data_IF_679582825574
#
_entry.id   IF_679582825574
#
_cell.length_a   1.000
_cell.length_b   1.000
_cell.length_c   1.000
_cell.angle_alpha   90.00
_cell.angle_beta   90.00
_cell.angle_gamma   90.00
#
_symmetry.space_group_name_H-M   'P 1'
#
loop_
_entity.id
_entity.type
_entity.pdbx_description
1 polymer ?
#
# COMPACT_ATOMS: atom_id res chain seq x y z
N UNK A 1 -8.07 -10.92 1.07
CA UNK A 1 -6.82 -11.04 0.47
C UNK A 1 -5.74 -12.09 1.81
N UNK A 2 -5.62 -11.49 2.68
CA UNK A 2 -5.40 -12.78 4.08
C UNK A 2 -6.27 -13.31 4.83
N UNK A 3 -6.29 -13.91 5.28
CA UNK A 3 -7.07 -14.34 6.66
C UNK A 3 -6.84 -13.98 8.37
N UNK A 4 -5.76 -12.69 7.96
CA UNK A 4 -5.92 -11.65 9.15
C UNK A 4 -5.27 -12.52 10.53
N UNK A 5 -4.09 -13.79 10.33
CA UNK A 5 -4.09 -14.80 10.91
C UNK A 5 -2.49 -14.86 11.75
N UNK A 6 -2.14 -13.68 11.42
CA UNK A 6 -0.96 -13.26 12.42
C UNK A 6 -1.09 -11.80 13.52
N UNK A 7 -2.52 -11.51 13.49
CA UNK A 7 -2.63 -10.58 14.67
C UNK A 7 -2.24 -11.16 16.07
N UNK A 8 -0.82 -10.97 16.77
CA UNK A 8 -0.47 -11.54 18.11
C UNK A 8 -1.59 -11.24 19.46
N UNK A 9 -2.01 -10.05 19.64
CA UNK A 9 -2.77 -10.16 20.74
C UNK A 9 -4.07 -10.75 20.40
N UNK A 10 -4.87 -10.97 19.41
CA UNK A 10 -6.33 -11.70 18.77
C UNK A 10 -5.68 -12.87 19.00
N UNK A 11 -4.62 -13.62 18.86
CA UNK A 11 -4.12 -15.26 19.26
C UNK A 11 -4.10 -15.51 20.21
N UNK A 12 -3.61 -14.78 21.53
CA UNK A 12 -3.49 -14.58 22.48
C UNK A 12 -4.56 -14.41 23.36
N UNK A 13 -5.81 -13.87 22.81
CA UNK A 13 -6.96 -13.92 23.35
C UNK A 13 -8.02 -15.14 22.67
N UNK A 14 -7.57 -15.15 21.71
CA UNK A 14 -8.31 -16.52 20.98
C UNK A 14 -7.64 -17.97 21.91
N UNK A 15 -6.76 -17.95 22.20
CA UNK A 15 -6.10 -19.79 22.50
C UNK A 15 -6.20 -19.45 24.10
N UNK A 16 -5.99 -18.39 24.76
CA UNK A 16 -5.64 -18.03 26.15
C UNK A 16 -4.08 -18.28 26.59
N UNK A 17 -2.86 -18.68 25.08
CA UNK A 17 -1.93 -18.42 25.12
C UNK A 17 -0.99 -17.16 25.14
N UNK A 18 -0.15 -17.14 26.06
CA UNK A 18 0.83 -15.75 25.98
C UNK A 18 1.88 -15.65 24.69
N UNK A 19 2.30 -17.12 24.16
CA UNK A 19 3.12 -17.31 23.12
C UNK A 19 2.65 -18.31 21.90
N UNK A 20 1.36 -17.59 21.60
CA UNK A 20 0.82 -18.42 20.33
C UNK A 20 1.91 -19.42 19.50
N UNK A 21 1.24 -20.21 19.25
CA UNK A 21 1.90 -21.10 18.19
C UNK A 21 1.86 -20.96 16.76
N UNK A 22 2.81 -21.27 15.69
CA UNK A 22 2.15 -21.70 14.19
C UNK A 22 0.84 -22.01 14.18
N UNK A 23 0.74 -22.92 14.87
CA UNK A 23 -0.54 -24.01 14.98
C UNK A 23 -2.04 -23.04 15.18
N UNK A 24 -1.90 -22.14 16.61
CA UNK A 24 -2.81 -21.07 16.94
C UNK A 24 -3.05 -20.29 15.97
N UNK A 25 -1.89 -19.49 15.31
CA UNK A 25 -2.07 -18.73 14.19
C UNK A 25 -3.03 -19.26 12.86
N UNK A 26 -2.82 -20.77 12.83
CA UNK A 26 -3.66 -21.21 12.14
C UNK A 26 -5.39 -21.14 12.00
N UNK A 27 -5.56 -21.96 13.50
CA UNK A 27 -6.74 -22.01 14.00
C UNK A 27 -7.57 -20.31 14.44
N UNK A 28 -6.56 -19.13 14.49
CA UNK A 28 -7.59 -18.13 13.95
C UNK A 28 -7.67 -17.92 12.93
N UNK A 29 -6.98 -17.86 12.00
CA UNK A 29 -7.15 -17.96 10.43
C UNK A 29 -8.52 -18.70 10.01
N UNK A 30 -8.48 -19.89 10.23
CA UNK A 30 -9.94 -20.65 9.95
C UNK A 30 -11.14 -19.85 10.86
N UNK A 31 -10.89 -18.89 12.55
CA UNK A 31 -11.80 -18.83 12.89
C UNK A 31 -12.38 -17.73 12.22
N UNK A 32 -11.48 -16.85 11.87
CA UNK A 32 -11.64 -15.50 10.98
C UNK A 32 -12.18 -15.56 9.64
N UNK A 33 -11.89 -16.97 9.04
CA UNK A 33 -12.37 -16.94 7.46
C UNK A 33 -13.91 -17.15 7.81
N UNK A 34 -14.26 -17.94 8.54
CA UNK A 34 -16.28 -18.42 9.32
C UNK A 34 -16.65 -16.90 9.42
N UNK A 35 -15.79 -15.96 10.33
CA UNK A 35 -16.42 -14.82 10.28
C UNK A 35 -16.62 -13.88 9.37
N UNK A 36 -15.41 -13.90 8.58
CA UNK A 36 -15.71 -12.94 7.56
C UNK A 36 -17.49 -13.57 6.78
N UNK A 37 -17.24 -15.07 6.62
CA UNK A 37 -18.51 -15.43 6.31
C UNK A 37 -19.81 -14.95 6.65
N UNK A 38 -19.56 -15.11 7.79
CA UNK A 38 -21.07 -14.62 8.63
C UNK A 38 -21.12 -13.01 8.68
N UNK A 39 -20.68 -12.37 8.83
CA UNK A 39 -20.37 -10.66 8.08
C UNK A 39 -20.85 -10.89 7.37
N UNK A 40 -20.01 -11.39 5.46
CA UNK A 40 -20.73 -11.16 4.28
C UNK A 40 -22.07 -11.50 4.28
N UNK A 41 -22.28 -12.58 4.83
CA UNK A 41 -23.95 -13.02 5.01
C UNK A 41 -24.81 -12.26 5.53
N UNK A 42 -24.42 -11.25 6.65
CA UNK A 42 -25.39 -10.41 6.97
C UNK A 42 -25.56 -9.17 6.38
N UNK A 43 -24.64 -8.76 5.68
CA UNK A 43 -24.86 -7.84 4.27
C UNK A 43 -25.53 -9.04 3.15
N UNK A 44 -25.94 -9.48 3.03
CA UNK A 44 -26.73 -10.13 2.16
C UNK A 44 -25.37 -10.96 0.87
N UNK A 45 -24.55 -10.94 0.59
CA UNK A 45 -23.53 -11.73 -0.10
C UNK A 45 -23.52 -12.90 -0.44
N UNK A 46 -24.13 -14.09 -0.82
CA UNK A 46 -23.89 -15.04 -0.63
C UNK A 46 -22.54 -15.82 -0.83
N UNK A 47 -22.28 -16.86 -0.34
CA UNK A 47 -20.89 -17.74 0.29
C UNK A 47 -20.18 -17.97 -0.64
N UNK A 48 -20.73 -18.26 -1.95
CA UNK A 48 -20.20 -18.74 -3.26
C UNK A 48 -19.42 -17.36 -3.79
N UNK A 49 -20.10 -16.35 -3.66
CA UNK A 49 -19.09 -14.66 -4.19
C UNK A 49 -18.19 -14.06 -3.43
N UNK A 50 -18.13 -14.97 -2.09
CA UNK A 50 -16.69 -14.91 -1.18
C UNK A 50 -15.77 -15.32 -1.69
N UNK A 51 -14.25 -14.62 -2.23
CA UNK A 51 -12.99 -15.59 -2.63
C UNK A 51 -11.86 -15.27 -1.88
N UNK A 52 -10.98 -16.23 -0.60
CA UNK A 52 -10.03 -16.12 0.08
C UNK A 52 -9.13 -16.20 -0.53
N UNK A 53 -8.23 -15.56 -1.29
CA UNK A 53 -6.79 -15.95 -1.78
C UNK A 53 -5.95 -16.96 -0.74
N UNK A 54 -6.03 -16.31 0.46
CA UNK A 54 -5.15 -17.45 1.58
C UNK A 54 -3.93 -16.78 1.65
N UNK A 55 -3.18 -15.93 1.05
CA UNK A 55 -2.00 -15.05 1.47
C UNK A 55 -1.50 -14.57 3.16
N UNK A 56 -0.66 -14.88 3.49
CA UNK A 56 -0.01 -14.71 4.95
C UNK A 56 -0.31 -13.09 5.27
N UNK A 57 -0.94 -13.07 6.67
CA UNK A 57 -1.18 -11.79 7.44
C UNK A 57 0.03 -11.40 7.40
N UNK A 58 0.48 -9.91 7.62
CA UNK A 58 1.38 -9.72 8.15
C UNK A 58 2.78 -9.39 6.54
N UNK A 59 2.45 -9.92 5.51
CA UNK A 59 3.51 -10.58 4.79
C UNK A 59 3.41 -9.52 3.58
N UNK A 60 2.09 -8.83 2.67
CA UNK A 60 1.76 -8.46 1.61
C UNK A 60 2.83 -7.48 1.24
N UNK A 61 3.19 -6.78 1.83
CA UNK A 61 4.11 -5.26 1.79
C UNK A 61 5.30 -6.50 1.15
N UNK A 62 5.53 -7.65 1.98
CA UNK A 62 7.05 -8.07 1.32
C UNK A 62 7.32 -8.33 0.41
N UNK A 63 5.72 -8.92 -0.25
CA UNK A 63 5.17 -9.77 -1.64
C UNK A 63 5.87 -8.82 -2.88
N UNK A 64 5.35 -7.10 -2.66
CA UNK A 64 5.67 -6.18 -2.95
C UNK A 64 7.21 -5.85 -3.07
N UNK A 65 7.25 -5.69 -2.26
CA UNK A 65 9.08 -4.81 -2.32
C UNK A 65 10.29 -5.52 -2.43
N UNK A 66 10.35 -7.26 -2.11
CA UNK A 66 11.34 -8.04 -1.84
C UNK A 66 10.68 -9.58 -2.73
N UNK A 67 9.50 -10.02 -2.36
CA UNK A 67 9.68 -11.46 -3.00
C UNK A 67 8.54 -11.42 -3.78
N UNK A 68 8.85 -10.53 -4.87
CA UNK A 68 7.96 -10.84 -6.13
C UNK A 68 8.39 -11.78 -7.03
N UNK A 69 9.34 -12.91 -7.48
CA UNK A 69 9.22 -13.83 -8.54
C UNK A 69 8.99 -14.95 -7.30
N UNK A 70 8.63 -16.06 -8.52
CA UNK A 70 8.03 -17.30 -8.00
C UNK A 70 9.27 -18.07 -7.37
N UNK A 71 11.02 -17.98 -7.52
CA UNK A 71 11.38 -18.52 -7.25
C UNK A 71 12.16 -18.26 -5.56
N UNK A 72 11.55 -17.64 -5.13
CA UNK A 72 11.54 -17.71 -3.59
C UNK A 72 10.27 -16.92 -2.68
N UNK A 73 9.52 -17.74 -2.49
CA UNK A 73 8.75 -17.63 -2.16
C UNK A 73 8.89 -16.81 -0.24
N UNK A 74 8.22 -16.06 0.27
CA UNK A 74 8.30 -15.33 1.82
C UNK A 74 7.61 -16.35 2.78
N UNK A 75 8.12 -16.57 3.85
CA UNK A 75 8.17 -17.25 4.85
C UNK A 75 6.88 -16.32 5.45
N UNK A 76 5.93 -16.90 6.43
CA UNK A 76 4.99 -15.71 6.70
C UNK A 76 5.50 -15.74 8.62
N UNK A 77 5.24 -14.74 8.98
CA UNK A 77 5.74 -14.69 10.43
C UNK A 77 5.00 -15.44 11.74
N UNK A 78 3.56 -15.41 11.00
CA UNK A 78 2.53 -16.24 11.96
C UNK A 78 2.79 -17.51 12.23
N UNK A 79 1.90 -18.12 10.97
CA UNK A 79 1.68 -19.74 10.57
C UNK A 79 3.17 -20.28 10.32
N UNK A 80 4.21 -19.81 10.09
CA UNK A 80 5.35 -19.51 9.74
C UNK A 80 5.97 -20.89 8.53
N UNK A 81 4.77 -21.19 7.41
CA UNK A 81 4.40 -21.47 5.89
C UNK A 81 5.36 -20.35 4.72
N UNK A 82 5.43 -20.73 3.53
CA UNK A 82 5.69 -19.66 2.64
C UNK A 82 4.52 -20.24 1.42
N UNK A 83 3.54 -21.03 1.86
CA UNK A 83 2.71 -21.26 1.10
C UNK A 83 1.12 -21.28 1.84
N UNK A 84 0.18 -21.16 1.50
CA UNK A 84 -1.18 -21.01 1.56
C UNK A 84 -1.21 -22.04 2.45
N UNK A 85 -1.75 -22.56 4.08
CA UNK A 85 -2.18 -23.57 4.36
C UNK A 85 -3.61 -24.26 4.36
N UNK A 86 -4.40 -23.06 3.68
CA UNK A 86 -5.80 -23.15 4.05
C UNK A 86 -6.46 -24.03 2.28
N UNK A 87 -7.08 -24.62 2.41
CA UNK A 87 -8.04 -25.45 1.42
C UNK A 87 -8.95 -24.71 0.91
N UNK A 88 -9.89 -23.89 1.35
CA UNK A 88 -10.82 -23.41 1.12
C UNK A 88 -10.53 -21.79 0.36
N UNK A 89 -9.50 -21.59 -0.65
CA UNK A 89 -8.68 -20.24 -0.89
C UNK A 89 -8.93 -20.73 -2.73
N UNK A 90 -9.00 -19.62 -3.20
CA UNK A 90 -8.78 -19.40 -5.14
C UNK A 90 -7.63 -20.37 -5.47
N UNK A 91 -6.54 -20.32 -5.04
CA UNK A 91 -5.57 -21.37 -5.74
C UNK A 91 -4.84 -22.02 -4.17
N UNK A 92 -5.07 -23.24 -3.82
CA UNK A 92 -5.27 -24.12 -2.63
C UNK A 92 -3.33 -24.16 -2.46
N UNK A 93 -2.33 -23.99 -1.63
CA UNK A 93 -1.31 -24.03 -1.81
C UNK A 93 -0.55 -23.20 -2.78
N UNK A 94 -1.27 -22.08 -2.81
CA UNK A 94 -0.80 -20.91 -3.73
C UNK A 94 0.97 -20.42 -2.69
N UNK A 95 1.64 -20.16 -3.57
CA UNK A 95 3.44 -19.59 -2.64
C UNK A 95 3.35 -18.28 -2.52
N UNK A 96 3.37 -17.95 -1.47
CA UNK A 96 3.63 -16.18 -1.00
C UNK A 96 4.59 -15.41 -1.59
N UNK A 97 4.39 -15.14 -3.28
CA UNK A 97 5.05 -14.50 -3.78
C UNK A 97 4.15 -13.00 -4.58
N UNK A 98 4.93 -11.99 -4.73
CA UNK A 98 3.72 -11.14 -5.88
C UNK A 98 3.58 -11.57 -6.58
N UNK A 99 3.92 -11.76 -7.81
CA UNK A 99 3.80 -12.64 -8.72
C UNK A 99 2.07 -13.37 -8.44
N UNK A 100 2.13 -14.64 -8.07
CA UNK A 100 0.68 -14.88 -7.58
C UNK A 100 -0.11 -14.07 -7.36
N UNK A 101 0.10 -13.12 -6.33
CA UNK A 101 -1.08 -12.14 -5.80
C UNK A 101 -1.28 -11.38 -6.82
N UNK A 102 -0.80 -11.26 -7.94
CA UNK A 102 -0.63 -10.00 -9.30
C UNK A 102 -1.92 -11.28 -10.33
N UNK A 103 -0.99 -12.34 -10.04
CA UNK A 103 -1.91 -13.52 -11.26
C UNK A 103 -3.27 -13.23 -10.94
N UNK A 104 -3.42 -13.79 -9.21
CA UNK A 104 -4.97 -14.05 -9.32
C UNK A 104 -6.05 -12.72 -8.90
N UNK A 105 -5.76 -12.00 -8.65
CA UNK A 105 -6.15 -10.27 -8.97
C UNK A 105 -7.02 -10.66 -10.04
N UNK A 106 -5.20 -10.49 -11.36
CA UNK A 106 -5.73 -10.45 -12.53
C UNK A 106 -7.02 -11.19 -13.11
N UNK A 107 -6.87 -12.79 -13.04
CA UNK A 107 -7.83 -13.71 -12.57
C UNK A 107 -9.12 -13.48 -12.84
N UNK A 108 -9.51 -13.11 -11.21
CA UNK A 108 -10.20 -12.75 -11.03
C UNK A 108 -11.17 -11.47 -11.55
N UNK A 109 -10.41 -10.26 -11.98
CA UNK A 109 -10.75 -9.46 -12.34
C UNK A 109 -11.16 -9.44 -13.97
N UNK A 110 -10.55 -10.01 -14.56
CA UNK A 110 -10.72 -10.83 -15.92
C UNK A 110 -11.84 -11.75 -15.87
N UNK A 111 -12.54 -12.43 -14.75
CA UNK A 111 -13.52 -13.16 -14.96
C UNK A 111 -14.71 -12.89 -14.59
N UNK A 112 -14.52 -11.58 -13.69
CA UNK A 112 -15.69 -11.07 -12.95
C UNK A 112 -16.11 -9.97 -13.79
N UNK A 113 -15.21 -9.37 -14.65
CA UNK A 113 -15.45 -8.33 -15.19
C UNK A 113 -16.34 -6.84 -14.07
N UNK A 114 -15.33 -6.68 -12.84
CA UNK A 114 -16.44 -5.82 -12.45
C UNK A 114 -16.22 -4.33 -13.12
N UNK A 115 -17.48 -3.34 -12.46
CA UNK A 115 -17.36 -1.96 -13.50
C UNK A 115 -17.10 -1.01 -11.86
N UNK A 116 -17.10 -1.28 -10.48
CA UNK A 116 -16.64 -0.78 -9.62
C UNK A 116 -15.72 -1.75 -8.34
N UNK A 117 -14.62 -1.30 -8.51
CA UNK A 117 -13.53 -1.92 -7.03
C UNK A 117 -13.46 -1.29 -6.39
N UNK A 118 -13.93 -1.84 -5.00
CA UNK A 118 -13.51 -1.38 -3.81
C UNK A 118 -12.51 -1.61 -2.86
N UNK A 119 -11.81 -1.27 -2.21
CA UNK A 119 -9.48 -1.72 -1.72
C UNK A 119 -9.38 -0.61 -1.17
N UNK A 120 -8.30 -0.85 0.02
CA UNK A 120 -7.68 -0.38 0.75
C UNK A 120 -6.74 1.11 -0.03
N UNK A 121 -7.05 2.38 0.45
CA UNK A 121 -6.13 3.32 0.16
C UNK A 121 -4.24 3.36 -0.08
N UNK A 122 -3.88 3.96 -0.65
CA UNK A 122 -2.24 3.84 -0.52
C UNK A 122 -1.94 4.51 0.40
N UNK A 123 -2.52 5.41 1.04
CA UNK A 123 -1.87 6.17 2.06
C UNK A 123 -2.06 5.63 3.66
N UNK A 124 -2.57 4.37 3.85
CA UNK A 124 -3.27 3.59 4.43
C UNK A 124 -1.73 2.89 5.82
N UNK A 125 -1.80 2.98 7.16
CA UNK A 125 -0.62 2.77 7.36
C UNK A 125 -0.14 1.49 7.68
N UNK A 126 -1.12 0.84 7.32
CA UNK A 126 -1.32 -0.73 7.72
C UNK A 126 -0.34 -1.47 6.18
N UNK A 127 0.86 -1.86 6.97
CA UNK A 127 1.77 -2.62 6.08
C UNK A 127 0.76 -3.72 4.49
N UNK A 128 -0.04 -4.47 4.84
CA UNK A 128 -0.74 -5.06 4.15
C UNK A 128 -1.55 -4.03 3.91
N UNK A 129 -2.24 -3.29 4.15
CA UNK A 129 -3.76 -2.38 3.31
C UNK A 129 -2.85 -1.63 1.97
N UNK A 130 -1.31 -1.20 2.30
CA UNK A 130 -0.50 -0.43 1.66
C UNK A 130 -0.69 -1.23 0.09
N UNK A 131 0.04 -2.38 0.81
CA UNK A 131 -0.07 -3.49 -0.75
C UNK A 131 -1.03 -3.87 -1.57
N UNK A 132 -2.02 -3.99 -0.69
CA UNK A 132 -3.22 -4.44 -1.34
C UNK A 132 -3.74 -3.48 -2.48
N UNK A 133 -3.55 -2.29 -1.73
CA UNK A 133 -3.81 -1.19 -2.33
C UNK A 133 -3.37 -0.91 -4.12
N UNK A 134 -1.72 -1.24 -3.55
CA UNK A 134 -0.90 -1.49 -4.70
C UNK A 134 -0.71 -2.47 -5.66
N UNK A 135 -1.04 -3.53 -5.29
CA UNK A 135 -1.56 -4.61 -6.48
C UNK A 135 -2.66 -4.66 -7.05
N UNK A 136 -3.68 -3.80 -6.41
CA UNK A 136 -5.34 -3.79 -6.72
C UNK A 136 -5.08 -2.90 -8.21
N UNK A 137 -4.57 -1.12 -8.14
CA UNK A 137 -3.74 -0.37 -9.15
C UNK A 137 -3.23 -0.92 -10.41
N UNK A 138 -2.17 -1.75 -9.56
CA UNK A 138 -1.25 -2.21 -10.58
C UNK A 138 -2.11 -3.30 -11.67
N UNK A 139 -3.42 -4.17 -11.23
CA UNK A 139 -4.13 -5.09 -11.87
C UNK A 139 -4.62 -3.96 -12.93
N UNK A 140 -5.37 -3.44 -11.97
CA UNK A 140 -6.13 -2.29 -13.21
C UNK A 140 -5.50 -1.71 -14.54
N UNK A 141 -4.76 -1.35 -14.17
CA UNK A 141 -3.67 -0.46 -14.93
C UNK A 141 -3.08 -1.82 -16.43
N UNK A 142 -2.53 -2.73 -15.68
CA UNK A 142 -2.01 -3.78 -16.17
C UNK A 142 -2.76 -4.43 -16.94
N UNK A 143 -4.25 -4.89 -16.85
CA UNK A 143 -5.47 -4.70 -17.29
C UNK A 143 -5.98 -3.88 -18.70
N UNK A 144 -5.60 -2.68 -18.54
CA UNK A 144 -6.05 -1.71 -19.15
C UNK A 144 -7.80 -1.42 -18.81
N UNK A 145 -8.23 -1.60 -17.42
CA UNK A 145 -9.58 -1.64 -17.04
C UNK A 145 -10.46 -0.04 -16.84
N UNK A 146 -11.72 0.20 -17.29
CA UNK A 146 -11.96 1.01 -16.83
C UNK A 146 -13.09 1.05 -15.83
N UNK A 147 -13.18 0.91 -14.80
CA UNK A 147 -13.86 0.52 -13.62
C UNK A 147 -13.78 2.14 -12.70
N UNK A 148 -14.78 2.38 -12.05
CA UNK A 148 -14.88 2.86 -10.66
C UNK A 148 -14.00 2.15 -9.65
N UNK A 149 -13.19 3.14 -9.07
CA UNK A 149 -11.98 3.21 -7.95
C UNK A 149 -12.91 3.86 -6.41
N UNK A 150 -12.84 3.15 -5.48
CA UNK A 150 -13.36 3.24 -4.49
C UNK A 150 -12.38 2.87 -3.45
N UNK A 151 -11.58 3.89 -3.13
CA UNK A 151 -10.30 3.94 -2.00
C UNK A 151 -10.78 3.78 -0.73
N UNK A 152 -10.81 2.95 0.31
CA UNK A 152 -11.32 3.27 1.77
C UNK A 152 -10.19 3.19 2.47
N UNK A 153 -9.91 3.88 3.63
CA UNK A 153 -9.06 4.10 5.01
C UNK A 153 -9.64 3.37 5.88
N UNK A 154 -8.77 2.89 6.67
CA UNK A 154 -8.97 2.25 7.96
C UNK A 154 -7.93 2.71 8.76
N UNK A 155 -6.34 2.78 8.52
CA UNK A 155 -5.24 3.05 9.41
C UNK A 155 -4.77 3.83 9.44
N UNK A 156 -4.88 5.06 10.00
CA UNK A 156 -4.12 6.55 9.57
C UNK A 156 -3.95 7.13 11.33
N UNK A 157 -2.82 7.73 11.62
CA UNK A 157 -2.76 8.42 12.83
C UNK A 157 -3.61 9.19 13.28
N UNK A 158 -4.75 8.65 14.51
CA UNK A 158 -5.62 9.52 15.46
C UNK A 158 -7.12 9.78 14.41
N UNK A 159 -6.80 8.49 13.29
CA UNK A 159 -8.46 8.80 12.68
C UNK A 159 -9.16 7.27 12.33
N UNK A 160 -10.41 6.94 12.34
CA UNK A 160 -11.31 8.33 12.82
C UNK A 160 -10.98 8.24 14.21
N UNK A 161 -11.95 9.99 15.05
CA UNK A 161 -12.17 10.31 15.28
C UNK A 161 -13.67 10.57 15.99
N UNK A 162 -14.02 10.41 17.13
CA UNK A 162 -13.26 9.09 18.42
C UNK A 162 -13.54 7.66 17.62
N UNK A 163 -12.33 6.99 18.34
CA UNK A 163 -12.40 5.38 18.22
C UNK A 163 -13.67 5.02 19.43
N UNK A 164 -15.04 5.45 18.49
CA UNK A 164 -16.12 5.02 19.35
C UNK A 164 -17.19 5.14 18.63
N UNK A 165 -17.98 3.90 19.06
CA UNK A 165 -19.20 3.67 18.07
C UNK A 165 -20.04 5.60 18.55
N UNK A 166 -20.30 6.16 17.13
CA UNK A 166 -20.83 7.51 16.84
C UNK A 166 -21.78 7.14 15.56
N UNK A 167 -23.05 6.45 15.73
CA UNK A 167 -24.00 6.57 14.63
C UNK A 167 -24.80 7.94 14.22
N UNK A 168 -23.95 8.85 14.89
CA UNK A 168 -25.17 10.59 14.91
C UNK A 168 -23.93 11.43 14.14
N UNK A 169 -22.74 10.57 13.69
CA UNK A 169 -21.50 11.72 13.31
C UNK A 169 -21.24 10.80 11.78
N UNK A 170 -21.12 11.83 11.51
CA UNK A 170 -20.52 11.41 9.98
C UNK A 170 -18.78 11.35 9.71
N UNK A 171 -18.60 10.48 9.18
CA UNK A 171 -17.06 9.96 8.69
C UNK A 171 -16.44 11.13 7.74
N UNK A 172 -15.53 12.01 8.05
CA UNK A 172 -14.52 13.11 7.80
C UNK A 172 -13.45 12.86 7.47
N UNK A 173 -12.70 13.22 5.99
CA UNK A 173 -11.33 12.68 5.61
C UNK A 173 -10.37 13.11 7.09
N UNK A 174 -9.70 12.34 6.76
CA UNK A 174 -8.09 13.21 8.21
C UNK A 174 -7.60 14.60 7.50
N UNK A 175 -7.38 15.16 8.63
CA UNK A 175 -7.22 16.52 8.17
C UNK A 175 -6.15 16.82 7.60
N UNK A 176 -4.86 15.98 7.94
CA UNK A 176 -3.47 16.06 7.35
C UNK A 176 -3.14 15.56 5.98
N UNK A 177 -4.53 14.70 5.64
CA UNK A 177 -4.58 14.37 4.50
C UNK A 177 -4.58 15.16 3.13
N UNK A 178 -4.97 16.52 3.08
CA UNK A 178 -5.47 17.56 2.27
C UNK A 178 -4.37 17.63 1.02
N UNK A 179 -3.19 17.01 0.90
CA UNK A 179 -2.47 17.53 0.21
C UNK A 179 -1.66 15.91 -0.69
N UNK A 180 -2.23 14.89 0.29
CA UNK A 180 -1.96 13.65 -0.35
C UNK A 180 -2.80 13.09 -1.85
N UNK A 181 -2.88 14.00 -2.97
CA UNK A 181 -3.32 13.62 -4.11
C UNK A 181 -4.65 13.06 -4.38
N UNK A 182 -5.58 12.80 -3.15
CA UNK A 182 -6.60 11.67 -2.53
C UNK A 182 -7.99 12.95 -2.86
N UNK A 183 -8.88 12.54 -3.43
CA UNK A 183 -10.10 13.28 -4.00
C UNK A 183 -11.21 12.56 -3.48
N UNK A 184 -12.07 12.67 -1.83
CA UNK A 184 -12.57 12.52 -1.23
C UNK A 184 -14.13 12.65 -1.54
N UNK A 185 -14.95 10.98 -1.47
CA UNK A 185 -16.37 11.34 -1.44
C UNK A 185 -16.72 10.53 -0.39
N UNK A 186 -18.45 10.79 -0.32
CA UNK A 186 -19.04 10.34 0.73
C UNK A 186 -20.44 9.63 0.70
N UNK A 187 -20.46 8.92 0.89
CA UNK A 187 -21.84 7.64 0.31
C UNK A 187 -22.59 7.92 2.01
N UNK A 188 -23.94 8.81 2.01
CA UNK A 188 -24.46 8.36 3.27
C UNK A 188 -25.26 7.21 3.13
N UNK A 189 -25.59 6.83 4.27
CA UNK A 189 -26.33 5.42 4.68
C UNK A 189 -27.72 5.78 5.88
N UNK A 190 -28.54 5.15 4.95
CA UNK A 190 -30.02 4.99 5.46
C UNK A 190 -29.84 4.25 7.27
N UNK A 191 -30.47 4.56 8.31
CA UNK A 191 -30.23 3.78 9.69
C UNK A 191 -30.92 2.07 9.90
N UNK A 192 -30.94 1.57 8.60
CA UNK A 192 -30.84 0.50 8.01
C UNK A 192 -29.59 -0.38 8.07
N UNK A 193 -28.96 0.38 6.70
CA UNK A 193 -27.67 0.44 6.21
C UNK A 193 -26.48 0.34 7.48
N UNK A 194 -26.74 1.13 8.47
CA UNK A 194 -25.81 1.32 9.61
C UNK A 194 -26.06 0.20 10.61
N UNK A 195 -27.55 -0.18 10.97
CA UNK A 195 -27.11 -1.20 11.47
C UNK A 195 -27.02 -2.67 10.93
N UNK A 196 -27.30 -2.83 10.10
CA UNK A 196 -26.50 -3.74 9.42
C UNK A 196 -25.05 -3.68 9.06
N UNK A 197 -24.72 -2.42 9.01
CA UNK A 197 -22.79 -2.58 8.75
C UNK A 197 -22.32 -3.03 10.35
N UNK A 198 -23.40 -2.64 11.30
CA UNK A 198 -22.68 -3.07 12.76
C UNK A 198 -22.92 -4.35 13.01
N UNK A 199 -24.38 -4.81 12.54
CA UNK A 199 -24.17 -6.32 12.80
C UNK A 199 -22.98 -7.34 12.07
N UNK A 200 -22.60 -6.77 10.82
CA UNK A 200 -21.65 -7.36 10.07
C UNK A 200 -20.39 -7.41 10.74
N UNK A 201 -20.26 -6.22 11.59
CA UNK A 201 -18.50 -5.84 12.11
C UNK A 201 -18.84 -6.56 13.41
N UNK A 202 -19.67 -6.86 14.11
CA UNK A 202 -19.88 -7.90 15.35
C UNK A 202 -20.15 -9.33 15.10
N UNK A 203 -20.35 -9.87 13.87
CA UNK A 203 -19.59 -11.22 13.57
C UNK A 203 -17.73 -11.56 13.69
N UNK A 204 -16.80 -10.38 13.75
CA UNK A 204 -16.05 -10.51 13.32
C UNK A 204 -15.28 -10.92 15.06
N UNK A 205 -16.13 -11.35 16.08
CA UNK A 205 -16.08 -11.83 17.53
C UNK A 205 -14.08 -11.94 17.99
N UNK A 206 -13.56 -12.60 16.89
CA UNK A 206 -12.29 -12.32 18.02
C UNK A 206 -11.34 -11.65 17.50
N UNK A 207 -12.16 -10.29 16.82
CA UNK A 207 -10.94 -8.98 16.63
C UNK A 207 -12.23 -8.36 17.65
N UNK A 208 -13.21 -8.38 17.82
CA UNK A 208 -14.48 -7.47 19.05
C UNK A 208 -13.91 -7.24 20.26
N UNK A 209 -13.48 -8.85 20.36
CA UNK A 209 -12.88 -8.91 22.18
C UNK A 209 -11.24 -8.49 22.34
N UNK A 210 -11.15 -7.96 21.37
CA UNK A 210 -9.23 -7.15 20.87
C UNK A 210 -9.71 -5.97 21.04
N UNK A 211 -10.46 -5.24 20.12
CA UNK A 211 -10.34 -3.76 19.47
C UNK A 211 -12.01 -3.16 19.69
N UNK A 212 -12.58 -3.70 19.69
CA UNK A 212 -14.34 -3.02 19.71
C UNK A 212 -14.22 -1.91 19.58
N UNK A 213 -13.71 -0.81 20.21
CA UNK A 213 -14.33 0.28 20.44
C UNK A 213 -13.62 1.37 18.63
N UNK A 214 -12.05 0.79 18.32
CA UNK A 214 -11.81 1.20 17.16
C UNK A 214 -12.73 0.27 16.12
N UNK A 215 -13.31 -0.93 15.80
CA UNK A 215 -14.15 -1.25 14.53
C UNK A 215 -15.38 -0.61 14.77
N UNK A 216 -15.54 -0.53 16.20
CA UNK A 216 -17.31 0.29 15.88
C UNK A 216 -17.20 1.71 15.75
N UNK A 217 -16.03 2.40 15.55
CA UNK A 217 -16.03 3.54 15.37
C UNK A 217 -15.98 3.87 13.50
N UNK A 218 -16.31 2.28 12.86
CA UNK A 218 -16.68 2.68 11.28
C UNK A 218 -17.67 2.76 11.78
N UNK A 219 -19.07 2.59 12.38
CA UNK A 219 -20.27 3.13 12.45
C UNK A 219 -20.33 4.47 12.64
N UNK A 220 -20.86 5.03 11.26
CA UNK A 220 -20.86 6.42 10.93
C UNK A 220 -22.41 6.42 10.02
N UNK A 221 -22.65 7.60 9.78
CA UNK A 221 -23.79 8.00 8.88
C UNK A 221 -23.24 7.94 7.42
N UNK A 222 -22.29 7.80 7.05
CA UNK A 222 -21.70 7.54 5.58
C UNK A 222 -20.50 6.53 5.57
N UNK A 223 -20.29 5.91 4.34
CA UNK A 223 -19.37 5.60 4.08
C UNK A 223 -18.34 6.72 3.22
N UNK A 224 -16.60 6.89 3.60
CA UNK A 224 -15.98 7.67 3.16
C UNK A 224 -15.09 7.00 2.15
N UNK A 225 -15.23 6.97 0.93
CA UNK A 225 -14.10 6.65 -0.08
C UNK A 225 -13.24 7.91 -1.27
N UNK A 226 -11.97 7.43 -1.59
CA UNK A 226 -10.91 8.20 -1.91
C UNK A 226 -11.07 7.85 -3.46
N UNK A 227 -10.18 8.93 -4.42
CA UNK A 227 -9.68 8.46 -5.84
C UNK A 227 -8.30 8.77 -5.52
N UNK A 228 -7.25 8.63 -5.98
CA UNK A 228 -6.14 8.98 -6.64
C UNK A 228 -5.86 9.26 -8.15
N UNK A 229 -6.20 10.78 -8.82
CA UNK A 229 -6.41 10.73 -9.98
C UNK A 229 -4.72 10.68 -10.61
N UNK A 230 -4.63 10.53 -11.88
CA UNK A 230 -3.19 10.22 -12.44
C UNK A 230 -2.36 11.93 -12.42
N UNK A 231 -0.95 11.39 -11.67
CA UNK A 231 -0.27 13.29 -11.91
C UNK A 231 0.11 13.21 -13.07
N UNK A 232 0.36 14.01 -13.85
CA UNK A 232 0.88 14.81 -14.87
C UNK A 232 2.48 15.33 -14.55
N UNK A 233 3.28 14.62 -15.31
CA UNK A 233 4.57 14.67 -14.86
C UNK A 233 5.02 15.96 -15.85
N UNK A 234 5.79 17.19 -15.65
CA UNK A 234 5.58 18.22 -16.57
C UNK A 234 6.97 18.16 -17.88
N UNK A 235 6.92 18.26 -18.34
CA UNK A 235 8.18 18.48 -19.79
C UNK A 235 8.28 20.02 -19.94
N UNK A 236 9.58 20.23 -19.62
CA UNK A 236 10.43 21.84 -19.37
C UNK A 236 11.51 21.61 -20.29
N UNK A 237 11.37 23.36 -21.01
CA UNK A 237 12.14 23.44 -22.22
C UNK A 237 13.68 24.23 -21.37
N UNK A 238 13.48 24.38 -20.17
CA UNK A 238 14.83 24.99 -19.66
C UNK A 238 15.01 23.89 -18.35
N UNK A 239 16.44 23.41 -18.21
CA UNK A 239 16.77 23.12 -17.02
C UNK A 239 16.96 23.60 -15.60
N UNK A 240 15.63 23.60 -14.49
CA UNK A 240 15.98 24.08 -13.23
C UNK A 240 16.71 23.79 -12.08
N UNK A 241 17.13 24.89 -11.65
CA UNK A 241 18.17 25.05 -10.42
C UNK A 241 17.97 23.68 -9.88
N UNK A 242 18.93 22.42 -9.73
CA UNK A 242 18.45 21.39 -9.03
C UNK A 242 19.04 21.75 -7.44
N UNK A 243 19.59 22.50 -6.99
CA UNK A 243 19.98 23.42 -5.79
C UNK A 243 18.88 24.06 -5.37
N UNK A 244 17.77 24.42 -5.97
CA UNK A 244 16.54 25.21 -5.39
C UNK A 244 15.78 24.83 -3.42
N UNK A 245 16.32 25.33 -2.72
CA UNK A 245 15.62 24.76 -1.53
C UNK A 245 13.93 24.25 -1.49
N UNK A 246 13.08 25.38 -2.79
CA UNK A 246 11.74 24.98 -2.94
C UNK A 246 11.23 23.93 -3.50
N UNK A 247 12.47 23.08 -4.09
CA UNK A 247 12.38 22.02 -4.95
C UNK A 247 11.47 22.28 -6.01
N UNK A 248 11.93 22.21 -7.27
CA UNK A 248 11.49 22.61 -8.39
C UNK A 248 10.25 21.75 -8.84
N UNK A 249 9.03 21.66 -9.16
CA UNK A 249 8.02 20.81 -10.17
C UNK A 249 7.72 19.61 -9.11
N UNK A 250 7.59 19.97 -7.57
CA UNK A 250 6.96 19.31 -6.59
C UNK A 250 5.33 18.67 -6.71
N UNK A 251 5.64 17.63 -7.13
CA UNK A 251 3.94 16.62 -7.34
C UNK A 251 3.06 15.92 -5.97
N UNK A 252 4.09 15.58 -4.96
CA UNK A 252 3.53 15.38 -4.10
C UNK A 252 4.05 16.68 -2.14
N UNK A 253 3.13 16.89 -1.18
CA UNK A 253 3.94 16.73 -0.57
C UNK A 253 3.37 16.17 0.77
N UNK A 254 4.01 16.18 1.47
CA UNK A 254 3.38 14.97 3.10
C UNK A 254 3.83 15.55 4.09
N UNK A 255 2.68 15.97 4.95
CA UNK A 255 3.25 16.27 6.40
C UNK A 255 3.77 15.71 6.81
N UNK A 256 5.46 16.41 7.80
CA UNK A 256 6.18 15.72 8.37
C UNK A 256 5.74 15.44 9.76
N UNK A 257 5.49 14.05 9.88
CA UNK A 257 4.90 13.49 11.23
C UNK A 257 5.12 12.05 11.78
N UNK A 258 6.29 11.61 12.37
CA UNK A 258 6.97 11.03 13.18
C UNK A 258 7.08 11.44 14.73
N UNK A 259 6.22 10.20 15.20
CA UNK A 259 6.34 11.11 16.69
C UNK A 259 7.80 11.49 17.48
N UNK A 260 8.95 11.08 16.65
CA UNK A 260 10.10 11.12 17.37
C UNK A 260 10.83 12.19 16.85
N UNK A 261 11.75 12.44 17.71
CA UNK A 261 12.25 14.02 17.75
C UNK A 261 13.31 14.06 17.03
N UNK A 262 14.29 13.18 17.03
CA UNK A 262 15.81 12.39 16.98
C UNK A 262 15.92 13.03 15.19
N UNK A 263 16.87 13.91 15.04
CA UNK A 263 17.55 14.48 14.10
C UNK A 263 17.56 13.11 12.92
N UNK A 264 18.06 11.84 13.17
CA UNK A 264 18.28 10.68 12.33
C UNK A 264 16.61 10.66 11.60
N UNK A 265 15.80 10.23 12.56
CA UNK A 265 14.16 10.55 11.91
C UNK A 265 13.77 11.09 10.93
N UNK A 266 14.12 12.41 11.41
CA UNK A 266 13.57 13.67 10.93
C UNK A 266 14.48 13.17 9.16
N UNK A 267 16.14 12.96 9.34
CA UNK A 267 16.46 12.53 7.74
C UNK A 267 15.63 11.39 7.38
N UNK A 268 15.10 10.45 7.84
CA UNK A 268 14.20 9.49 7.16
C UNK A 268 12.73 10.15 6.86
N UNK A 269 11.95 11.11 7.75
CA UNK A 269 11.00 11.22 7.45
C UNK A 269 10.72 12.32 6.03
N UNK A 270 10.00 11.42 4.78
CA UNK A 270 10.07 12.18 3.45
C UNK A 270 8.84 13.34 3.65
N UNK A 271 9.48 14.17 2.63
CA UNK A 271 8.14 15.89 2.54
C UNK A 271 7.84 15.70 1.48
N UNK A 272 8.36 15.50 0.71
CA UNK A 272 8.14 15.75 -1.10
C UNK A 272 8.72 15.09 -2.03
N UNK A 273 7.90 14.50 -3.14
CA UNK A 273 8.06 13.95 -4.01
C UNK A 273 8.16 15.19 -5.27
N UNK A 274 9.31 15.19 -6.12
CA UNK A 274 9.35 16.11 -7.52
C UNK A 274 9.76 15.33 -8.80
N UNK A 275 8.73 15.58 -9.67
CA UNK A 275 9.11 14.81 -10.94
C UNK A 275 9.26 15.87 -12.05
N UNK A 276 10.21 16.00 -13.48
CA UNK A 276 10.00 16.52 -14.15
C UNK A 276 10.84 15.67 -15.41
N UNK A 277 10.49 16.25 -16.80
CA UNK A 277 10.94 15.58 -17.78
C UNK A 277 12.14 16.65 -18.71
N UNK A 278 13.08 16.97 -18.76
CA UNK A 278 13.90 17.81 -19.42
C UNK A 278 14.85 16.62 -20.65
N UNK A 279 15.13 17.48 -21.66
CA UNK A 279 15.78 16.99 -22.47
C UNK A 279 15.96 15.37 -23.16
N UNK A 280 14.47 14.98 -22.97
CA UNK A 280 14.20 13.23 -22.96
C UNK A 280 14.81 12.15 -21.83
N UNK A 281 14.85 13.17 -20.57
CA UNK A 281 15.36 12.46 -19.63
C UNK A 281 14.67 12.84 -17.92
N UNK A 282 13.99 11.70 -17.26
CA UNK A 282 13.35 11.68 -15.60
C UNK A 282 13.88 12.15 -14.96
N UNK A 283 13.81 13.54 -14.24
CA UNK A 283 14.15 13.65 -13.28
C UNK A 283 13.21 13.98 -12.30
N UNK A 284 13.87 12.57 -10.94
CA UNK A 284 12.72 12.43 -9.64
C UNK A 284 13.92 13.36 -8.51
N UNK A 285 13.11 14.01 -7.58
CA UNK A 285 13.90 14.07 -6.93
C UNK A 285 12.77 13.58 -5.41
N UNK A 286 13.43 13.70 -4.26
CA UNK A 286 12.56 13.38 -2.70
C UNK A 286 13.37 14.47 -1.92
N UNK A 287 12.50 15.26 -0.87
CA UNK A 287 12.71 15.97 -0.16
C UNK A 287 12.53 14.95 1.11
N UNK A 288 13.63 15.08 2.22
CA UNK A 288 13.51 15.06 3.48
C UNK A 288 13.12 16.33 4.55
N UNK A 289 13.39 16.08 5.32
CA UNK A 289 12.45 16.80 7.05
C UNK A 289 13.75 17.56 7.32
N UNK A 290 15.32 16.61 7.68
CA UNK A 290 16.19 16.65 7.66
C UNK A 290 17.11 16.77 6.87
N UNK A 291 18.80 17.15 6.40
CA UNK A 291 19.57 16.27 5.70
C UNK A 291 19.68 15.31 5.67
N UNK A 292 19.66 14.60 3.97
CA UNK A 292 20.22 13.14 3.69
C UNK A 292 21.05 12.78 4.50
N UNK A 293 20.94 11.62 5.56
CA UNK A 293 21.92 10.58 6.18
C UNK A 293 22.76 9.75 5.61
N UNK A 294 23.82 9.38 5.78
CA UNK A 294 24.58 8.05 5.18
C UNK A 294 23.64 6.66 5.60
N UNK A 295 23.18 6.82 7.42
CA UNK A 295 22.70 6.35 8.51
C UNK A 295 21.45 5.68 7.54
N UNK A 296 20.54 6.31 6.68
CA UNK A 296 19.41 6.24 6.17
C UNK A 296 19.42 5.49 4.81
N UNK A 297 18.79 4.42 4.62
CA UNK A 297 18.43 4.42 3.04
C UNK A 297 17.05 4.97 2.17
N UNK A 298 17.53 5.50 1.35
CA UNK A 298 16.24 5.94 0.48
C UNK A 298 15.94 5.25 -0.51
N UNK A 299 14.67 4.84 -0.65
CA UNK A 299 14.58 4.09 -1.92
C UNK A 299 13.21 4.73 -2.31
N UNK A 300 14.09 4.93 -4.43
CA UNK A 300 12.81 5.01 -5.15
C UNK A 300 12.46 4.09 -6.01
N UNK A 301 11.10 3.59 -6.10
CA UNK A 301 10.89 2.16 -6.75
C UNK A 301 9.60 2.26 -7.78
N UNK A 302 9.45 2.22 -8.93
CA UNK A 302 8.84 2.63 -10.47
C UNK A 302 8.22 1.24 -11.14
N UNK A 303 7.21 1.27 -11.15
CA UNK A 303 6.71 0.22 -12.36
C UNK A 303 5.99 0.95 -13.59
N UNK A 304 6.99 0.68 -14.85
CA UNK A 304 6.78 1.58 -15.76
C UNK A 304 5.93 0.37 -16.89
N UNK A 305 4.50 1.02 -17.02
CA UNK A 305 3.61 0.61 -18.05
C UNK A 305 3.58 1.34 -19.38
N UNK A 306 4.02 -0.07 -20.33
CA UNK A 306 4.13 0.13 -21.74
C UNK A 306 3.15 -0.36 -21.94
N UNK A 307 2.59 -0.04 -23.52
CA UNK A 307 1.46 -0.63 -24.47
C UNK A 307 2.00 -2.57 -23.88
N UNK A 308 2.68 -2.96 -24.85
CA UNK A 308 2.75 -4.74 -24.36
C UNK A 308 3.79 -5.33 -23.18
N UNK A 309 4.03 -4.35 -22.21
CA UNK A 309 4.88 -5.09 -21.31
C UNK A 309 4.91 -3.98 -19.55
N UNK A 310 5.74 -4.35 -18.67
CA UNK A 310 5.59 -4.14 -17.48
C UNK A 310 7.40 -4.08 -17.19
N UNK A 311 7.46 -2.97 -16.89
CA UNK A 311 9.11 -3.35 -16.11
C UNK A 311 8.96 -2.23 -14.82
N UNK A 312 10.19 -2.22 -14.07
CA UNK A 312 10.96 -2.43 -13.09
C UNK A 312 12.02 -0.90 -12.95
N UNK A 313 12.11 -0.14 -11.95
CA UNK A 313 13.16 0.26 -11.76
C UNK A 313 13.36 0.47 -10.34
N UNK A 314 13.97 -0.52 -9.58
CA UNK A 314 14.13 -0.35 -7.99
C UNK A 314 15.37 0.53 -7.40
N UNK A 315 15.46 1.60 -7.07
CA UNK A 315 16.45 2.52 -6.67
C UNK A 315 16.67 2.56 -4.87
N UNK A 316 18.36 2.52 -4.82
CA UNK A 316 18.33 2.78 -3.23
C UNK A 316 19.82 3.87 -2.61
N UNK A 317 19.44 4.80 -2.46
CA UNK A 317 20.68 5.43 -2.01
C UNK A 317 21.02 4.93 -0.62
N UNK A 318 22.23 4.60 -0.39
CA UNK A 318 22.71 3.75 0.55
C UNK A 318 24.03 4.31 0.90
N UNK A 319 24.36 4.67 2.05
CA UNK A 319 25.63 5.33 2.28
C UNK A 319 26.15 6.48 1.35
N UNK A 320 25.10 7.24 0.65
CA UNK A 320 25.70 7.91 -0.33
C UNK A 320 25.50 7.81 -1.81
N UNK A 321 25.76 6.27 -2.14
CA UNK A 321 25.71 5.97 -3.04
C UNK A 321 24.77 5.43 -3.61
N UNK A 322 24.41 5.50 -5.19
CA UNK A 322 23.20 5.11 -5.38
C UNK A 322 23.43 3.70 -5.91
N UNK A 323 22.54 2.56 -5.64
CA UNK A 323 22.26 1.21 -5.77
C UNK A 323 21.06 0.84 -6.99
N UNK A 324 21.19 0.17 -7.84
CA UNK A 324 19.88 0.00 -8.63
C UNK A 324 20.05 -1.56 -8.32
N UNK A 325 18.40 -2.47 -7.85
CA UNK A 325 18.11 -3.68 -7.92
C UNK A 325 17.65 -4.54 -8.73
N UNK A 326 17.83 -5.61 -8.75
CA UNK A 326 16.95 -6.42 -9.12
C UNK A 326 16.02 -7.42 -8.30
N UNK A 327 14.95 -6.65 -8.35
CA UNK A 327 13.96 -7.29 -7.49
C UNK A 327 12.94 -8.86 -7.90
N UNK A 328 12.55 -8.26 -9.34
CA UNK A 328 12.19 -9.13 -9.87
C UNK A 328 12.65 -9.43 -11.55
N UNK A 329 12.22 -10.48 -12.39
CA UNK A 329 12.56 -10.84 -13.45
C UNK A 329 12.78 -9.60 -14.74
N UNK A 330 11.75 -8.69 -14.65
CA UNK A 330 11.00 -7.49 -15.30
C UNK A 330 11.93 -6.17 -15.06
N UNK A 331 12.89 -6.10 -14.04
CA UNK A 331 13.73 -5.43 -13.41
C UNK A 331 14.83 -4.98 -14.19
N UNK A 332 14.76 -3.96 -14.76
CA UNK A 332 15.88 -3.06 -15.75
C UNK A 332 17.04 -3.10 -15.28
N UNK A 333 18.32 -2.78 -15.55
CA UNK A 333 19.33 -3.19 -14.83
C UNK A 333 21.02 -2.15 -15.34
N UNK A 334 20.31 -1.73 -16.84
CA UNK A 334 21.69 -1.13 -17.47
C UNK A 334 21.37 0.27 -17.63
N UNK A 335 22.09 1.27 -17.22
CA UNK A 335 22.79 2.26 -17.29
C UNK A 335 20.97 3.40 -17.01
N UNK A 336 20.52 2.85 -16.18
CA UNK A 336 19.25 3.74 -16.42
C UNK A 336 19.39 5.01 -15.29
N UNK A 337 19.92 5.29 -14.50
CA UNK A 337 20.29 6.11 -13.23
C UNK A 337 22.12 6.75 -13.27
N UNK A 338 21.74 8.35 -13.20
CA UNK A 338 22.90 9.20 -13.26
C UNK A 338 23.46 8.97 -11.98
N UNK A 339 24.80 9.64 -11.34
CA UNK A 339 24.95 9.72 -9.83
C UNK A 339 23.91 10.60 -9.82
N UNK A 340 23.74 10.52 -8.26
CA UNK A 340 22.70 11.45 -7.47
C UNK A 340 23.39 12.70 -7.23
N UNK A 341 22.52 13.95 -7.31
CA UNK A 341 22.69 14.68 -6.58
C UNK A 341 22.42 14.90 -5.03
N UNK A 342 22.80 15.40 -4.45
CA UNK A 342 22.70 15.64 -3.10
C UNK A 342 22.88 16.85 -2.91
N UNK A 343 22.14 17.63 -2.22
CA UNK A 343 22.32 19.60 -1.37
C UNK A 343 21.23 19.37 -0.19
N UNK A 344 21.82 19.07 1.57
CA UNK A 344 21.24 19.08 2.56
C UNK A 344 20.11 17.99 2.14
N UNK A 345 18.47 18.44 2.16
CA UNK A 345 17.65 17.24 3.07
C UNK A 345 17.02 17.08 1.57
N UNK A 346 17.43 17.41 0.15
CA UNK A 346 17.36 16.54 -1.70
C UNK A 346 18.07 16.42 -1.93
N UNK A 347 16.99 15.15 -2.94
CA UNK A 347 17.93 14.05 -3.33
C UNK A 347 17.44 14.43 -4.92
N UNK A 348 18.26 14.18 -5.40
CA UNK A 348 17.88 14.11 -7.07
C UNK A 348 18.44 13.35 -7.93
N UNK A 349 17.59 12.39 -8.98
CA UNK A 349 18.30 11.10 -9.50
C UNK A 349 17.62 11.60 -11.27
N UNK A 350 18.73 11.94 -12.21
CA UNK A 350 18.49 11.16 -13.73
C UNK A 350 18.03 10.09 -14.08
N UNK A 351 17.30 9.99 -14.65
CA UNK A 351 16.96 8.81 -15.32
C UNK A 351 16.51 8.82 -17.16
N UNK A 352 17.49 7.42 -17.13
CA UNK A 352 17.15 7.20 -18.69
C UNK A 352 16.15 6.09 -19.03
N UNK A 353 14.46 7.05 -19.38
CA UNK A 353 13.27 5.78 -19.64
C UNK A 353 13.28 5.02 -20.61
N UNK A 354 13.62 3.78 -20.94
CA UNK A 354 13.93 3.44 -22.52
C UNK A 354 12.32 3.26 -23.00
N UNK A 355 12.49 3.65 -24.39
CA UNK A 355 11.07 3.75 -24.90
C UNK A 355 9.99 4.31 -25.07
N UNK A 356 10.32 5.93 -24.31
CA UNK A 356 9.79 6.85 -23.58
C UNK A 356 7.98 6.87 -24.58
N UNK A 357 7.98 6.76 -25.61
CA UNK A 357 6.96 6.82 -26.70
C UNK A 357 5.91 5.85 -26.40
N UNK A 358 6.44 4.71 -25.89
CA UNK A 358 5.55 3.32 -25.78
C UNK A 358 5.05 3.54 -24.12
N UNK A 359 5.41 4.52 -23.33
CA UNK A 359 4.87 4.48 -22.04
C UNK A 359 3.74 5.25 -21.60
N UNK A 360 2.98 4.28 -21.08
CA UNK A 360 1.65 4.94 -20.65
C UNK A 360 1.49 5.43 -19.63
N UNK A 361 2.26 4.80 -18.24
CA UNK A 361 1.95 5.47 -16.91
C UNK A 361 3.16 4.67 -15.70
N UNK A 362 3.57 6.07 -15.35
CA UNK A 362 4.78 5.92 -14.01
C UNK A 362 3.98 5.39 -12.65
N UNK A 363 3.98 4.10 -12.48
CA UNK A 363 3.32 4.18 -11.10
C UNK A 363 4.86 3.89 -9.71
N UNK A 364 4.64 5.22 -9.01
CA UNK A 364 5.96 4.88 -8.51
C UNK A 364 5.85 5.70 -7.28
N UNK A 365 6.36 5.13 -6.48
CA UNK A 365 6.57 5.71 -4.54
C UNK A 365 8.02 5.28 -3.94
N UNK A 366 8.19 5.63 -2.73
CA UNK A 366 9.47 6.36 -2.15
C UNK A 366 9.25 5.85 -0.57
N UNK A 367 10.33 5.13 -0.23
CA UNK A 367 10.51 4.88 1.23
C UNK A 367 12.06 4.87 1.95
N UNK A 368 11.80 5.09 3.01
CA UNK A 368 13.24 5.14 3.82
C UNK A 368 13.63 4.22 4.73
N UNK A 369 14.48 4.15 4.94
CA UNK A 369 14.87 2.75 6.30
C UNK A 369 16.12 2.98 6.90
N UNK A 370 15.68 2.92 8.01
CA UNK A 370 16.60 2.92 9.23
C UNK A 370 16.83 1.83 10.10
N UNK A 371 18.11 1.23 10.07
CA UNK A 371 18.52 0.07 10.73
C UNK A 371 17.88 -0.92 10.31
N UNK A 372 17.43 -1.15 9.03
CA UNK A 372 16.44 -2.32 8.37
C UNK A 372 15.12 -2.24 9.01
N UNK A 373 14.57 -0.88 9.67
CA UNK A 373 13.02 -0.80 9.68
C UNK A 373 12.68 -0.01 8.66
N UNK A 374 11.89 0.23 8.20
CA UNK A 374 10.63 1.25 7.41
C UNK A 374 10.73 2.50 8.61
N UNK A 375 11.21 3.60 8.59
CA UNK A 375 10.46 4.89 8.95
C UNK A 375 9.21 5.03 8.41
N UNK A 376 9.46 5.50 6.87
CA UNK A 376 8.77 6.79 6.42
C UNK A 376 8.38 6.23 5.15
N UNK A 377 7.07 6.59 4.45
CA UNK A 377 6.82 6.25 2.84
C UNK A 377 6.20 7.43 2.05
N UNK A 378 6.45 7.52 0.79
CA UNK A 378 5.41 8.61 -0.41
C UNK A 378 4.64 7.17 -0.31
N UNK A 379 3.45 7.12 -0.44
CA UNK A 379 2.39 6.86 -0.95
C UNK A 379 2.56 6.48 -3.02
N UNK A 380 2.16 5.30 -3.38
CA UNK A 380 2.67 5.26 -4.42
C UNK A 380 1.64 5.67 -5.34
N UNK A 381 1.68 6.36 -6.28
CA UNK A 381 0.96 6.94 -7.18
C UNK A 381 1.09 6.92 -9.02
N UNK A 382 -0.28 7.23 -9.67
CA UNK A 382 0.20 6.83 -11.20
C UNK A 382 0.44 8.20 -11.42
N UNK A 383 1.12 8.06 -12.76
CA UNK A 383 1.72 9.40 -13.05
C UNK A 383 1.94 9.24 -14.57
#
# INVERSE_FOLDING_TARGET
VTDGESYKKAAQVFTGDINPTPADFYKLGLQRHSESLAAMSVLGLPKNDVIFLGFADGSTRFLWSDFWDNGKPRISGGTNVAYSPYKDVYKPGVAYTGENLENELQDIMKSFKPTDIYYPLADDVHPDHWAVSNFTRYAIVALNLNVKEHMFLVHHPQWPVPWLLMPNDSLLPPTDMKDSNTVWHSIPLSKQEEAKKEEAIKQYTSQIKVMEPFLLAFVRKNELFGTKPVITIPEVETKPNLYDKNMPFSLLSIPAGGILDQEIYKSADLTKLASFYYDNHLYIGVQTLSPISKNVRYNIEMRLFYNNSIKRIDLGLVNGKLYQYRKANNSLLKSIASRPIIDKNILWIKLNIPQKQDLRYIFMGSDSIYKGRLIDKIPWNLY
#
